data_IF_415927876927
#
_entry.id   IF_415927876927
#
_cell.length_a   1.000
_cell.length_b   1.000
_cell.length_c   1.000
_cell.angle_alpha   90.00
_cell.angle_beta   90.00
_cell.angle_gamma   90.00
#
_symmetry.space_group_name_H-M   'P 1'
#
loop_
_entity.id
_entity.type
_entity.pdbx_description
1 polymer ?
#
# COMPACT_ATOMS: atom_id res chain seq x y z
N UNK A 1 -0.49 -16.55 6.96
CA UNK A 1 -1.63 -16.96 5.75
C UNK A 1 -2.62 -15.51 5.79
N UNK A 2 -2.66 -14.95 6.74
CA UNK A 2 -3.55 -13.64 6.54
C UNK A 2 -2.60 -12.54 5.36
N UNK A 3 -0.82 -12.48 5.66
CA UNK A 3 -0.14 -11.35 5.35
C UNK A 3 -0.13 -11.68 3.58
N UNK A 4 -0.49 -13.15 2.99
CA UNK A 4 -0.05 -13.26 1.58
C UNK A 4 -1.62 -12.93 0.89
N UNK A 5 -2.62 -12.94 1.99
CA UNK A 5 -4.00 -13.27 1.06
C UNK A 5 -4.13 -11.16 1.13
N UNK A 6 -3.75 -10.61 1.95
CA UNK A 6 -3.94 -9.23 1.72
C UNK A 6 -2.82 -8.50 0.67
N UNK A 7 -1.56 -8.81 0.42
CA UNK A 7 -0.85 -8.85 -0.35
C UNK A 7 -1.26 -8.77 -1.82
N UNK A 8 -1.99 -10.02 -2.53
CA UNK A 8 -2.52 -9.80 -3.45
C UNK A 8 -4.01 -9.26 -3.44
N UNK A 9 -4.82 -8.60 -2.48
CA UNK A 9 -5.66 -8.07 -2.83
C UNK A 9 -5.05 -6.65 -2.97
N UNK A 10 -4.32 -6.15 -2.07
CA UNK A 10 -3.28 -5.05 -3.00
C UNK A 10 -2.79 -4.61 -3.78
N UNK A 11 -2.26 -5.65 -4.37
CA UNK A 11 -1.58 -5.72 -5.66
C UNK A 11 -2.43 -5.47 -6.95
N UNK A 12 -4.10 -6.22 -6.36
CA UNK A 12 -4.87 -6.18 -7.37
C UNK A 12 -5.89 -4.28 -7.52
N UNK A 13 -5.95 -3.99 -6.36
CA UNK A 13 -6.65 -3.04 -5.74
C UNK A 13 -5.22 -1.87 -6.78
N UNK A 14 -4.07 -1.77 -6.46
CA UNK A 14 -3.12 -0.82 -6.79
C UNK A 14 -3.03 -0.83 -8.60
N UNK A 15 -2.75 -1.72 -9.00
CA UNK A 15 -3.21 -2.44 -10.74
C UNK A 15 -4.45 -1.67 -10.90
N UNK A 16 -5.09 -1.41 -10.46
CA UNK A 16 -6.55 -0.89 -11.35
C UNK A 16 -6.21 0.44 -10.95
N UNK A 17 -5.79 0.92 -9.95
CA UNK A 17 -6.50 2.43 -9.51
C UNK A 17 -5.09 3.08 -10.09
N UNK A 18 -3.47 2.63 -9.55
CA UNK A 18 -2.85 3.37 -9.89
C UNK A 18 -2.13 3.06 -10.92
N UNK A 19 -2.08 1.96 -11.42
CA UNK A 19 -1.00 0.93 -13.26
C UNK A 19 -2.47 1.98 -13.91
N UNK A 20 -3.79 1.48 -13.93
CA UNK A 20 -4.45 1.65 -15.46
C UNK A 20 -5.74 2.87 -15.28
N UNK A 21 -6.09 3.67 -14.41
CA UNK A 21 -6.46 4.48 -13.99
C UNK A 21 -5.95 6.10 -13.94
N UNK A 22 -4.25 5.65 -13.62
CA UNK A 22 -3.24 6.54 -13.58
C UNK A 22 -3.75 7.53 -12.14
N UNK A 23 -4.26 7.15 -11.35
CA UNK A 23 -4.88 8.07 -9.92
C UNK A 23 -3.74 7.63 -8.88
N UNK A 24 -3.38 8.83 -8.40
CA UNK A 24 -2.62 8.68 -6.72
C UNK A 24 -3.40 8.29 -5.88
N UNK A 25 -2.98 7.58 -4.78
CA UNK A 25 -3.60 6.81 -4.06
C UNK A 25 -3.11 6.19 -2.64
N UNK A 26 -3.87 7.00 -2.02
CA UNK A 26 -3.32 7.36 -0.41
C UNK A 26 -4.30 6.30 0.42
N UNK A 27 -3.51 5.57 1.31
CA UNK A 27 -4.09 4.93 2.42
C UNK A 27 -3.14 4.90 4.08
N UNK A 28 -4.47 4.58 5.31
CA UNK A 28 -3.89 5.04 6.48
C UNK A 28 -3.96 3.69 7.19
N UNK A 29 -3.91 3.44 8.08
CA UNK A 29 -3.73 2.59 9.14
C UNK A 29 -4.86 2.78 10.35
N UNK A 30 -5.79 4.19 10.63
CA UNK A 30 -6.12 5.00 11.42
C UNK A 30 -7.67 3.96 11.46
N UNK A 31 -7.57 3.25 12.46
CA UNK A 31 -8.49 2.56 12.64
C UNK A 31 -8.96 0.98 12.47
N UNK A 32 -7.41 0.35 11.83
CA UNK A 32 -7.55 -0.74 11.07
C UNK A 32 -7.00 -1.80 11.91
N UNK A 33 -7.32 -2.81 11.83
CA UNK A 33 -6.95 -4.11 12.26
C UNK A 33 -5.32 -4.79 11.82
N UNK A 34 -5.23 -3.86 11.04
CA UNK A 34 -3.38 -4.36 10.65
C UNK A 34 -2.53 -2.74 10.29
N UNK A 35 -1.55 -2.97 11.24
CA UNK A 35 -0.51 -1.86 10.81
C UNK A 35 -0.11 -1.49 9.43
N UNK A 36 -0.03 -0.66 8.33
CA UNK A 36 0.80 -0.62 7.49
C UNK A 36 2.36 -0.27 8.13
N UNK A 37 2.81 -0.07 8.66
CA UNK A 37 3.94 0.29 9.55
C UNK A 37 4.54 -1.61 9.69
N UNK A 38 3.89 -2.12 10.02
CA UNK A 38 4.13 -3.69 10.15
C UNK A 38 4.57 -4.40 8.58
N UNK A 39 3.29 -3.60 8.20
CA UNK A 39 3.88 -3.79 6.61
C UNK A 39 4.18 -3.44 5.48
N UNK A 40 5.22 -2.67 6.10
CA UNK A 40 6.26 -2.19 4.73
C UNK A 40 7.01 -2.87 4.07
N UNK A 41 7.53 -3.66 4.64
CA UNK A 41 8.02 -4.26 3.30
C UNK A 41 6.90 -5.15 1.54
N UNK A 42 5.47 -4.91 2.47
CA UNK A 42 4.86 -5.51 1.70
C UNK A 42 4.60 -4.88 0.67
N UNK A 43 4.18 -3.51 1.04
CA UNK A 43 3.85 -2.24 0.71
C UNK A 43 4.92 -2.16 -0.61
N UNK A 44 6.13 -1.75 -0.11
CA UNK A 44 6.94 -1.97 -0.92
C UNK A 44 7.31 -2.81 -2.10
N UNK A 45 7.73 -4.23 -1.65
CA UNK A 45 7.49 -5.12 -2.75
C UNK A 45 6.22 -4.96 -4.07
N UNK A 46 4.94 -4.75 -2.99
CA UNK A 46 3.78 -4.90 -3.95
C UNK A 46 4.20 -3.36 -5.01
N UNK A 47 4.74 -2.36 -4.52
CA UNK A 47 4.90 -1.56 -5.51
C UNK A 47 5.90 -1.26 -6.57
N UNK A 48 6.86 -2.20 -6.01
CA UNK A 48 8.17 -2.45 -7.21
C UNK A 48 7.41 -3.47 -8.08
N UNK A 49 6.60 -4.43 -7.74
CA UNK A 49 6.16 -5.70 -8.61
C UNK A 49 5.43 -4.70 -9.73
N UNK A 50 4.36 -3.58 -9.08
CA UNK A 50 3.67 -2.81 -10.30
C UNK A 50 4.78 -1.79 -11.33
N UNK A 51 5.41 -2.00 -10.61
CA UNK A 51 6.93 -0.39 -11.01
C UNK A 51 5.94 0.95 -10.65
N UNK A 52 5.66 1.33 -9.47
CA UNK A 52 4.79 2.44 -9.17
C UNK A 52 5.89 2.62 -7.93
N UNK A 53 5.66 4.14 -7.48
CA UNK A 53 6.45 4.44 -5.98
C UNK A 53 5.42 4.18 -5.06
N UNK A 54 5.84 3.97 -4.10
CA UNK A 54 5.54 4.27 -2.59
C UNK A 54 5.90 5.30 -1.95
N UNK A 55 5.35 6.30 -1.17
CA UNK A 55 5.97 7.07 -0.01
C UNK A 55 5.21 6.65 1.34
N UNK A 56 5.97 6.46 2.84
CA UNK A 56 5.37 5.65 3.71
C UNK A 56 5.59 7.05 4.72
N UNK A 57 4.73 7.53 5.98
CA UNK A 57 4.49 8.68 6.76
C UNK A 57 4.28 7.70 7.57
N UNK A 58 4.88 7.91 9.00
CA UNK A 58 4.75 7.54 10.01
C UNK A 58 4.42 8.93 11.09
N UNK A 59 3.11 9.41 11.68
CA UNK A 59 2.46 10.30 12.27
C UNK A 59 2.02 9.81 13.36
N UNK A 60 3.06 9.26 14.49
CA UNK A 60 2.76 8.87 15.59
C UNK A 60 1.83 7.77 15.75
N UNK A 61 0.39 7.85 15.56
CA UNK A 61 0.04 6.81 16.18
C UNK A 61 -0.66 6.41 14.60
N UNK A 62 -0.19 6.98 13.38
CA UNK A 62 -0.93 6.42 12.36
C UNK A 62 0.19 6.29 11.53
N UNK A 63 0.09 5.79 10.67
CA UNK A 63 1.13 5.56 9.20
C UNK A 63 0.25 5.48 7.94
N UNK A 64 1.09 6.14 6.81
CA UNK A 64 0.11 6.67 5.98
C UNK A 64 0.74 5.93 4.58
N UNK A 65 0.16 5.59 3.68
CA UNK A 65 1.09 5.17 2.42
C UNK A 65 0.73 5.38 1.12
N UNK A 66 0.99 6.15 0.36
CA UNK A 66 0.51 6.99 -0.94
C UNK A 66 1.52 6.12 -2.41
N UNK A 67 0.90 5.77 -2.95
CA UNK A 67 1.20 5.28 -4.56
C UNK A 67 0.83 6.13 -5.67
N UNK A 68 2.17 5.96 -6.47
CA UNK A 68 1.90 7.06 -7.52
C UNK A 68 3.13 6.18 -8.43
N UNK A 69 2.85 6.84 -9.71
CA UNK A 69 4.23 6.73 -10.79
C UNK A 69 5.17 7.41 -10.80
#
# INVERSE_FOLDING_TARGET
MRANLYSHRLKTVLQHTVVELGVTMSIDDEGADLSLAESEAVLRETADMLRIKVTIEKNGATTTATFYR
#
